data_IF_259121934929
#
_entry.id   IF_259121934929
#
_cell.length_a   1.000
_cell.length_b   1.000
_cell.length_c   1.000
_cell.angle_alpha   90.00
_cell.angle_beta   90.00
_cell.angle_gamma   90.00
#
_symmetry.space_group_name_H-M   'P 1'
#
loop_
_entity.id
_entity.type
_entity.pdbx_description
1 polymer ?
#
# COMPACT_ATOMS: atom_id res chain seq x y z
N UNK A 1 -0.86 3.23 -8.75
CA UNK A 1 -0.64 3.60 -10.24
C UNK A 1 -1.97 4.74 -11.07
N UNK A 2 -1.51 5.69 -11.84
CA UNK A 2 -2.19 6.32 -12.51
C UNK A 2 -1.58 8.04 -13.29
N UNK A 3 -2.29 8.54 -14.02
CA UNK A 3 -1.57 8.85 -14.91
C UNK A 3 -2.17 10.75 -15.56
N UNK A 4 -1.00 11.18 -16.53
CA UNK A 4 -1.82 12.92 -16.23
C UNK A 4 -1.41 12.73 -17.96
N UNK A 5 -2.43 13.98 -18.53
CA UNK A 5 -2.43 14.27 -19.86
C UNK A 5 -1.16 15.79 -19.77
N UNK A 6 -0.70 15.68 -21.23
CA UNK A 6 0.13 16.92 -21.57
C UNK A 6 1.87 16.78 -21.31
N UNK A 7 2.72 15.79 -22.22
CA UNK A 7 3.43 16.41 -23.24
C UNK A 7 3.54 15.89 -24.27
N UNK A 8 3.25 16.10 -25.02
CA UNK A 8 3.40 15.70 -26.84
C UNK A 8 3.96 14.25 -27.33
N UNK A 9 3.18 14.06 -28.06
CA UNK A 9 3.13 12.32 -29.01
C UNK A 9 2.89 11.51 -28.57
N UNK A 10 1.87 10.65 -28.64
CA UNK A 10 1.10 9.40 -28.74
C UNK A 10 0.71 8.72 -27.82
N UNK A 11 0.30 8.92 -26.80
CA UNK A 11 -0.73 8.83 -25.29
C UNK A 11 -1.60 9.51 -24.86
N UNK A 12 -3.04 9.59 -25.61
CA UNK A 12 -4.13 10.61 -24.72
C UNK A 12 -3.93 10.37 -23.48
N UNK A 13 -3.77 9.24 -23.01
CA UNK A 13 -4.11 8.83 -21.27
C UNK A 13 -2.82 8.26 -20.48
N UNK A 14 -1.47 9.03 -21.03
CA UNK A 14 -0.45 8.92 -20.24
C UNK A 14 0.02 7.96 -19.66
N UNK A 15 1.38 7.43 -18.86
CA UNK A 15 1.47 6.01 -18.37
C UNK A 15 0.48 5.08 -17.88
N UNK A 16 0.04 3.91 -18.40
CA UNK A 16 -0.86 3.03 -17.73
C UNK A 16 -0.41 2.09 -16.91
N UNK A 17 -0.64 0.61 -17.09
CA UNK A 17 -0.20 -0.42 -16.66
C UNK A 17 1.21 -0.51 -16.69
N UNK A 18 2.12 0.11 -16.82
CA UNK A 18 3.47 -0.28 -18.00
C UNK A 18 4.54 -0.30 -17.05
N UNK A 19 4.64 -0.18 -15.91
CA UNK A 19 5.44 -0.94 -14.60
C UNK A 19 6.65 0.10 -14.71
N UNK A 20 6.71 1.21 -15.46
CA UNK A 20 7.40 2.47 -15.15
C UNK A 20 7.45 2.73 -13.83
N UNK A 21 6.71 3.08 -12.74
CA UNK A 21 6.63 2.80 -10.89
C UNK A 21 8.33 2.16 -10.54
N UNK A 22 8.55 0.82 -11.35
CA UNK A 22 9.63 0.05 -11.47
C UNK A 22 10.94 0.66 -11.43
N UNK A 23 10.77 1.35 -12.14
CA UNK A 23 12.47 2.07 -13.19
C UNK A 23 12.86 2.65 -11.72
N UNK A 24 14.21 2.75 -11.85
CA UNK A 24 14.90 3.06 -10.89
C UNK A 24 15.72 4.94 -12.10
N UNK A 25 16.11 5.73 -11.29
CA UNK A 25 16.29 6.86 -11.64
C UNK A 25 17.99 6.61 -12.68
N UNK A 26 17.82 7.73 -14.02
CA UNK A 26 18.87 7.58 -14.79
C UNK A 26 18.85 8.84 -14.78
N UNK A 27 20.24 9.14 -16.07
CA UNK A 27 20.49 10.45 -16.69
C UNK A 27 19.28 11.25 -17.33
N UNK A 28 18.44 10.25 -17.98
CA UNK A 28 17.49 10.66 -19.12
C UNK A 28 15.71 11.16 -18.23
N UNK A 29 15.81 10.52 -17.09
CA UNK A 29 14.67 10.69 -15.97
C UNK A 29 14.71 10.55 -14.81
N UNK A 30 14.49 10.81 -13.74
CA UNK A 30 13.74 10.51 -12.36
C UNK A 30 12.80 9.26 -12.34
N UNK A 31 12.80 8.38 -11.58
CA UNK A 31 11.86 6.98 -11.70
C UNK A 31 10.25 7.38 -10.55
N UNK A 32 9.54 7.51 -10.06
CA UNK A 32 8.60 7.02 -9.98
C UNK A 32 8.76 7.40 -8.30
N UNK A 33 9.55 6.65 -7.68
CA UNK A 33 9.75 6.21 -6.48
C UNK A 33 10.16 7.34 -5.03
N UNK A 34 10.48 8.98 -5.59
CA UNK A 34 10.74 9.58 -5.11
C UNK A 34 9.52 10.33 -4.79
N UNK A 35 8.60 10.40 -5.74
CA UNK A 35 6.86 11.03 -6.13
C UNK A 35 6.17 10.96 -4.48
N UNK A 36 6.01 12.50 -3.88
CA UNK A 36 5.51 12.62 -3.15
C UNK A 36 4.36 11.14 -2.12
N UNK A 37 3.66 10.82 -3.17
CA UNK A 37 2.96 9.44 -2.66
C UNK A 37 3.25 8.10 -2.18
N UNK A 38 4.79 8.09 -3.42
CA UNK A 38 5.61 6.89 -3.05
C UNK A 38 6.64 6.89 -2.02
N UNK A 39 7.48 7.84 -1.82
CA UNK A 39 8.37 8.47 -1.26
C UNK A 39 8.07 7.78 0.36
N UNK A 40 8.94 6.74 0.80
CA UNK A 40 8.48 6.27 2.21
C UNK A 40 7.31 5.91 2.24
N UNK A 41 6.81 5.35 1.55
CA UNK A 41 5.05 4.67 1.38
C UNK A 41 4.89 3.62 0.49
N UNK A 42 5.67 3.30 -0.97
CA UNK A 42 5.31 2.24 -1.76
C UNK A 42 7.14 1.40 -1.25
N UNK A 43 6.79 0.02 -2.13
CA UNK A 43 7.68 -0.93 -1.09
C UNK A 43 6.69 -2.49 -1.51
N UNK A 44 8.08 -3.02 -1.54
CA UNK A 44 8.01 -4.34 -2.01
C UNK A 44 8.19 -5.16 -3.19
N UNK A 45 9.06 -3.61 -4.06
CA UNK A 45 9.78 -3.75 -5.00
C UNK A 45 10.67 -4.91 -5.47
N UNK A 46 12.17 -5.32 -4.15
CA UNK A 46 12.34 -6.64 -4.00
C UNK A 46 11.66 -7.72 -4.86
N UNK A 47 10.98 -7.53 -3.96
CA UNK A 47 9.67 -8.73 -3.94
C UNK A 47 9.13 -9.19 -5.18
N UNK A 48 8.94 -8.24 -6.72
CA UNK A 48 8.86 -7.93 -7.49
C UNK A 48 10.47 -8.45 -8.42
N UNK A 49 11.48 -8.06 -7.80
CA UNK A 49 12.88 -8.70 -8.57
C UNK A 49 13.15 -10.16 -8.40
N UNK A 50 12.70 -10.38 -7.77
CA UNK A 50 12.81 -11.95 -6.91
C UNK A 50 11.71 -12.51 -8.23
N UNK A 51 10.57 -12.17 -8.22
CA UNK A 51 9.15 -12.70 -9.36
C UNK A 51 9.79 -12.56 -10.22
N UNK A 52 10.51 -11.81 -11.22
CA UNK A 52 10.93 -11.50 -12.22
C UNK A 52 12.65 -12.74 -12.35
N UNK A 53 12.96 -12.53 -11.63
CA UNK A 53 14.72 -13.21 -11.56
C UNK A 53 13.71 -15.41 -11.39
N UNK A 54 12.99 -15.49 -10.95
CA UNK A 54 12.62 -16.50 -11.22
C UNK A 54 12.06 -17.17 -12.51
N UNK A 55 11.25 -15.84 -12.75
CA UNK A 55 10.43 -16.13 -14.61
C UNK A 55 11.85 -16.03 -15.45
N UNK A 56 12.57 -15.31 -15.36
CA UNK A 56 13.40 -15.16 -16.03
C UNK A 56 14.49 -16.32 -16.33
N UNK A 57 14.36 -16.87 -15.03
CA UNK A 57 15.30 -18.60 -15.01
C UNK A 57 14.12 -19.85 -15.92
N UNK A 58 13.07 -19.11 -15.91
CA UNK A 58 11.77 -20.52 -15.67
C UNK A 58 11.73 -19.94 -17.52
N UNK A 59 11.43 -19.04 -18.33
CA UNK A 59 10.80 -18.54 -19.15
C UNK A 59 11.52 -17.17 -19.92
N UNK A 60 12.74 -17.41 -19.77
CA UNK A 60 13.73 -16.20 -20.10
C UNK A 60 12.95 -14.95 -21.27
N UNK A 61 12.74 -13.93 -21.44
CA UNK A 61 12.02 -12.72 -21.73
C UNK A 61 11.18 -12.68 -22.54
N UNK A 62 10.16 -13.85 -21.26
CA UNK A 62 8.95 -14.19 -21.95
C UNK A 62 7.51 -13.04 -20.98
N UNK A 63 8.02 -12.77 -19.86
CA UNK A 63 7.06 -12.15 -19.11
C UNK A 63 7.20 -10.76 -18.54
N UNK A 64 6.51 -9.57 -19.12
CA UNK A 64 6.74 -8.13 -18.51
C UNK A 64 6.81 -8.04 -17.13
N UNK A 65 7.42 -6.89 -16.68
CA UNK A 65 7.13 -6.81 -15.06
C UNK A 65 5.58 -5.83 -14.87
N UNK A 66 5.31 -5.55 -15.69
CA UNK A 66 4.09 -4.99 -15.97
C UNK A 66 2.81 -6.41 -15.70
N UNK A 67 3.18 -7.21 -16.53
CA UNK A 67 1.77 -8.45 -16.00
C UNK A 67 2.29 -8.82 -15.11
N UNK A 68 3.93 -8.98 -13.87
CA UNK A 68 3.45 -9.21 -12.87
C UNK A 68 3.03 -8.80 -11.40
N UNK A 69 2.88 -7.53 -12.34
CA UNK A 69 2.13 -6.54 -11.31
C UNK A 69 0.62 -7.08 -11.00
N UNK A 70 -0.01 -7.09 -12.39
CA UNK A 70 -1.01 -7.05 -12.30
C UNK A 70 -1.08 -8.47 -11.83
N UNK A 71 -0.87 -9.78 -11.65
CA UNK A 71 -1.22 -11.23 -11.34
C UNK A 71 -0.52 -11.03 -9.89
N UNK A 72 0.29 -10.18 -9.66
CA UNK A 72 0.82 -10.34 -7.71
C UNK A 72 -0.23 -9.37 -6.94
N UNK A 73 -0.82 -8.84 -7.84
CA UNK A 73 -2.12 -8.12 -7.06
C UNK A 73 -3.17 -9.32 -6.70
N UNK A 74 -3.71 -9.58 -8.14
CA UNK A 74 -4.88 -10.44 -8.03
C UNK A 74 -4.11 -11.98 -6.94
N UNK A 75 -2.96 -12.54 -7.00
CA UNK A 75 -3.07 -13.46 -5.91
C UNK A 75 -2.80 -12.82 -4.95
N UNK A 76 -2.33 -12.08 -4.09
CA UNK A 76 -2.41 -10.79 -3.16
C UNK A 76 -3.66 -11.32 -2.44
N UNK A 77 -4.64 -10.49 -3.08
CA UNK A 77 -5.81 -10.53 -2.78
C UNK A 77 -6.52 -11.76 -2.32
N UNK A 78 -6.35 -12.99 -3.33
CA UNK A 78 -6.84 -14.00 -2.98
C UNK A 78 -6.04 -14.85 -1.80
N UNK A 79 -5.15 -14.27 -2.10
CA UNK A 79 -4.18 -14.88 -0.22
C UNK A 79 -4.53 -14.55 1.02
N UNK A 80 -4.80 -13.69 0.84
CA UNK A 80 -5.84 -12.55 1.71
C UNK A 80 -7.35 -12.53 1.57
N UNK A 81 -8.00 -14.22 0.97
CA UNK A 81 -9.43 -14.28 1.41
C UNK A 81 -10.64 -13.81 0.44
N UNK A 82 -9.51 -12.68 -0.15
CA UNK A 82 -10.46 -12.08 -1.39
C UNK A 82 -11.05 -12.58 -2.15
N UNK A 83 -11.60 -11.90 -3.41
CA UNK A 83 -12.10 -12.34 -4.82
C UNK A 83 -10.99 -12.81 -5.65
N UNK A 84 -10.74 -13.76 -6.46
CA UNK A 84 -10.12 -13.89 -7.86
C UNK A 84 -11.27 -13.85 -8.95
N UNK A 85 -10.10 -12.82 -9.99
CA UNK A 85 -10.91 -12.71 -10.97
C UNK A 85 -9.59 -12.73 -12.26
N UNK A 86 -10.05 -13.44 -13.63
CA UNK A 86 -8.99 -13.45 -14.41
C UNK A 86 -8.65 -12.33 -14.83
N UNK A 87 -6.76 -12.23 -14.79
CA UNK A 87 -6.03 -11.16 -14.98
C UNK A 87 -5.90 -11.29 -16.57
N UNK A 88 -6.30 -10.30 -17.77
CA UNK A 88 -5.65 -9.71 -18.70
C UNK A 88 -4.12 -10.21 -18.72
N UNK A 89 -3.83 -10.42 -19.89
CA UNK A 89 -2.19 -10.38 -19.88
C UNK A 89 -1.92 -10.04 -21.33
N UNK A 90 -0.34 -9.50 -21.88
CA UNK A 90 0.02 -9.19 -22.38
C UNK A 90 0.77 -7.78 -22.38
N UNK A 91 0.65 -7.19 -21.57
CA UNK A 91 1.65 -5.86 -21.43
C UNK A 91 2.77 -5.85 -21.19
N UNK A 92 2.91 -4.71 -21.83
CA UNK A 92 4.59 -4.21 -22.18
C UNK A 92 5.25 -3.38 -21.25
N UNK A 93 6.48 -3.55 -21.10
CA UNK A 93 7.01 -2.57 -19.72
C UNK A 93 7.59 -0.92 -20.61
N UNK A 94 7.37 -0.27 -20.19
CA UNK A 94 7.72 1.01 -20.40
C UNK A 94 9.31 1.46 -20.27
N UNK A 95 10.06 2.18 -21.41
CA UNK A 95 11.27 2.26 -21.07
C UNK A 95 11.89 3.77 -20.39
N UNK A 96 10.50 4.57 -20.12
CA UNK A 96 10.82 5.28 -18.94
C UNK A 96 9.56 5.75 -17.96
N UNK A 97 9.87 6.64 -16.74
CA UNK A 97 9.35 7.03 -15.93
C UNK A 97 8.73 8.61 -15.51
N UNK A 98 7.72 8.84 -14.98
CA UNK A 98 7.85 10.11 -15.19
C UNK A 98 7.27 10.17 -13.58
N UNK A 99 7.99 10.82 -12.56
CA UNK A 99 8.31 11.90 -11.01
C UNK A 99 6.90 12.77 -11.26
N UNK A 100 6.85 13.71 -12.07
CA UNK A 100 5.53 14.59 -12.12
C UNK A 100 4.40 13.57 -12.33
N UNK A 101 4.01 12.85 -13.21
CA UNK A 101 3.27 12.27 -13.55
C UNK A 101 2.79 11.42 -11.73
N UNK A 102 3.61 10.71 -11.34
CA UNK A 102 2.92 10.15 -10.12
C UNK A 102 2.43 11.31 -9.08
N UNK A 103 3.56 12.84 -9.25
CA UNK A 103 3.01 13.61 -8.00
C UNK A 103 1.65 14.22 -8.19
N UNK A 104 1.13 14.55 -9.31
CA UNK A 104 -0.32 14.90 -10.31
C UNK A 104 -1.03 14.07 -10.11
N UNK A 105 -1.03 12.88 -9.83
CA UNK A 105 -2.38 12.19 -10.79
C UNK A 105 -2.24 10.69 -9.99
N UNK A 106 -1.91 10.90 -8.51
CA UNK A 106 -1.99 9.75 -7.41
C UNK A 106 -2.99 10.58 -6.18
N UNK A 107 -4.26 10.23 -6.02
CA UNK A 107 -5.12 11.02 -5.33
C UNK A 107 -4.43 10.94 -3.61
N UNK A 108 -4.65 12.24 -3.48
CA UNK A 108 -4.01 11.81 -1.76
C UNK A 108 -5.33 11.98 -0.70
N UNK A 109 -4.73 11.73 0.51
CA UNK A 109 -5.50 11.31 1.75
C UNK A 109 -6.38 11.86 2.30
N UNK A 110 -6.44 13.00 2.09
CA UNK A 110 -6.81 14.50 2.12
C UNK A 110 -8.06 14.82 1.33
N UNK A 111 -8.11 13.96 0.05
CA UNK A 111 -8.98 14.77 -1.05
C UNK A 111 -10.70 14.83 -0.25
N UNK A 112 -11.48 15.48 -0.71
CA UNK A 112 -13.29 15.17 -0.08
C UNK A 112 -13.38 14.42 -1.16
N UNK A 113 -14.50 14.04 -1.40
CA UNK A 113 -15.34 12.89 -2.45
C UNK A 113 -15.71 13.69 -3.85
N UNK A 114 -15.86 15.01 -4.06
CA UNK A 114 -15.93 15.41 -5.11
C UNK A 114 -13.98 15.63 -6.04
N UNK A 115 -13.57 15.38 -5.34
CA UNK A 115 -12.07 15.74 -5.92
C UNK A 115 -11.42 14.12 -6.09
N UNK A 116 -12.14 13.04 -5.20
CA UNK A 116 -11.93 11.28 -5.63
C UNK A 116 -12.55 11.36 -6.73
N UNK A 117 -14.05 11.50 -7.04
CA UNK A 117 -14.32 11.24 -8.01
C UNK A 117 -13.71 12.11 -9.35
N UNK A 118 -13.19 13.18 -9.71
CA UNK A 118 -12.99 14.22 -10.49
C UNK A 118 -11.39 13.39 -10.90
N UNK A 119 -10.39 12.32 -9.46
CA UNK A 119 -9.40 11.70 -10.01
C UNK A 119 -9.57 10.43 -10.47
N UNK A 120 -10.49 9.90 -10.32
CA UNK A 120 -10.93 8.78 -10.94
C UNK A 120 -11.42 8.62 -12.46
N UNK A 121 -12.52 9.90 -12.62
CA UNK A 121 -13.11 10.03 -13.97
C UNK A 121 -12.38 10.43 -14.80
N UNK A 122 -11.20 10.78 -14.19
CA UNK A 122 -10.33 11.48 -15.65
C UNK A 122 -8.94 10.21 -15.42
N UNK A 123 -9.64 8.86 -15.17
CA UNK A 123 -8.71 7.78 -15.40
C UNK A 123 -9.94 6.89 -15.97
N UNK A 124 -10.79 7.52 -16.55
CA UNK A 124 -12.42 6.70 -17.10
C UNK A 124 -13.38 5.75 -15.74
N UNK A 125 -12.95 5.92 -14.83
CA UNK A 125 -13.92 5.31 -14.03
C UNK A 125 -15.03 5.92 -13.35
N UNK A 126 -15.82 5.16 -13.04
CA UNK A 126 -17.51 5.19 -12.32
C UNK A 126 -17.36 5.60 -10.60
N UNK A 127 -17.64 6.42 -10.25
CA UNK A 127 -17.94 6.42 -8.29
C UNK A 127 -18.24 5.63 -8.31
N UNK A 128 -19.00 4.39 -8.90
CA UNK A 128 -19.20 2.94 -8.00
C UNK A 128 -18.10 2.21 -8.19
N UNK A 129 -17.16 1.83 -9.29
CA UNK A 129 -15.01 1.44 -8.98
C UNK A 129 -14.17 2.65 -8.22
N UNK A 130 -14.31 3.82 -8.20
CA UNK A 130 -13.64 4.37 -6.99
C UNK A 130 -14.30 3.91 -5.52
N UNK A 131 -15.31 3.51 -5.23
CA UNK A 131 -15.53 2.81 -4.21
C UNK A 131 -15.29 1.61 -3.78
N UNK A 132 -15.40 0.63 -4.69
CA UNK A 132 -15.28 -0.65 -5.15
C UNK A 132 -13.39 -0.29 -4.78
N UNK A 133 -13.21 -0.22 -5.56
CA UNK A 133 -11.32 -0.24 -5.91
C UNK A 133 -10.32 0.43 -4.01
N UNK A 134 -11.61 1.63 -3.84
CA UNK A 134 -11.52 1.94 -2.45
C UNK A 134 -11.51 0.83 -0.82
N UNK A 135 -11.95 -0.61 -1.28
CA UNK A 135 -12.05 -1.41 -0.95
C UNK A 135 -11.15 -2.28 -0.47
N UNK A 136 -9.85 -1.81 -1.33
CA UNK A 136 -8.49 -2.60 -1.40
C UNK A 136 -7.88 -1.67 0.18
N UNK A 137 -8.50 -0.87 0.61
CA UNK A 137 -7.87 -0.31 2.17
C UNK A 137 -8.62 -1.28 3.12
N UNK A 138 -9.17 -2.13 2.84
CA UNK A 138 -8.90 -3.70 3.90
C UNK A 138 -8.06 -4.21 4.42
N UNK A 139 -7.04 -4.17 3.82
CA UNK A 139 -5.96 -4.42 4.00
C UNK A 139 -4.61 -3.38 4.25
N UNK A 140 -3.83 -4.11 4.93
CA UNK A 140 -2.51 -2.56 4.64
C UNK A 140 -2.69 -1.76 5.97
N UNK A 141 -1.87 -0.35 5.95
CA UNK A 141 -1.48 0.38 6.62
C UNK A 141 -1.16 1.84 6.48
N UNK A 142 -2.00 2.36 7.43
CA UNK A 142 -1.82 4.32 6.69
C UNK A 142 -0.33 4.64 8.31
N UNK A 143 0.33 5.72 7.54
CA UNK A 143 1.55 6.32 8.78
C UNK A 143 0.29 7.19 9.22
N UNK A 144 0.88 7.90 10.50
CA UNK A 144 0.56 9.27 11.00
C UNK A 144 0.42 10.35 10.12
N UNK A 145 1.29 10.43 9.79
CA UNK A 145 1.44 11.64 8.12
C UNK A 145 0.02 11.51 7.37
N UNK A 146 -0.37 10.64 7.56
CA UNK A 146 -1.13 10.56 6.29
C UNK A 146 -2.86 11.26 7.02
N UNK A 147 -3.28 10.64 7.99
CA UNK A 147 -4.51 10.62 8.64
C UNK A 147 -4.50 11.51 9.80
N UNK A 148 -3.07 12.38 10.71
CA UNK A 148 -3.09 12.89 11.95
C UNK A 148 -4.21 14.15 11.29
N UNK A 149 -4.29 15.08 10.47
CA UNK A 149 -5.12 16.10 10.14
C UNK A 149 -6.44 15.63 10.50
N UNK A 150 -6.63 14.31 9.43
CA UNK A 150 -8.19 13.49 9.79
C UNK A 150 -8.94 13.78 11.40
N UNK A 151 -7.78 12.92 12.41
CA UNK A 151 -8.27 12.25 13.60
C UNK A 151 -8.29 13.36 14.65
N UNK A 152 -7.38 14.66 14.25
CA UNK A 152 -7.60 15.82 14.82
C UNK A 152 -8.57 17.30 14.43
N UNK A 153 -8.74 17.35 13.39
CA UNK A 153 -9.36 18.58 12.98
C UNK A 153 -10.59 18.11 12.05
N UNK A 154 -11.17 16.95 11.88
CA UNK A 154 -12.09 16.20 11.09
C UNK A 154 -13.22 15.98 12.01
N UNK A 155 -14.60 16.34 11.76
CA UNK A 155 -15.74 16.36 12.77
C UNK A 155 -16.59 14.74 12.45
N UNK A 156 -16.02 14.28 11.51
CA UNK A 156 -17.01 13.17 10.55
C UNK A 156 -16.46 11.53 10.89
N UNK A 157 -15.38 11.79 11.76
CA UNK A 157 -14.78 10.62 13.01
C UNK A 157 -15.03 10.12 13.93
N UNK A 158 -15.62 9.01 14.13
CA UNK A 158 -15.50 8.29 15.23
C UNK A 158 -14.65 9.03 16.47
N UNK A 159 -15.33 9.71 17.83
CA UNK A 159 -14.19 10.53 18.44
C UNK A 159 -13.73 9.71 19.93
N UNK A 160 -14.35 7.95 19.78
CA UNK A 160 -13.18 7.51 20.52
C UNK A 160 -12.71 6.88 19.24
N UNK A 161 -12.67 6.41 18.37
CA UNK A 161 -11.67 5.90 17.41
C UNK A 161 -10.85 6.90 17.06
N UNK A 162 -11.04 7.92 17.07
CA UNK A 162 -10.04 8.90 16.96
C UNK A 162 -9.17 9.26 18.00
N UNK A 163 -9.94 9.22 19.46
CA UNK A 163 -9.09 9.03 20.75
C UNK A 163 -8.17 8.04 20.92
N UNK A 164 -8.65 6.70 20.63
CA UNK A 164 -7.38 5.33 20.43
C UNK A 164 -6.11 5.73 19.24
N UNK A 165 -6.48 6.27 18.12
CA UNK A 165 -5.19 6.74 17.44
C UNK A 165 -4.72 7.88 17.90
N UNK A 166 -4.95 9.01 18.43
CA UNK A 166 -4.33 9.71 19.33
C UNK A 166 -2.78 9.19 19.67
N UNK A 167 -3.65 8.31 21.04
CA UNK A 167 -2.48 8.19 22.00
C UNK A 167 -1.14 7.05 21.25
N UNK A 168 -1.03 7.10 19.45
CA UNK A 168 0.09 6.89 19.18
C UNK A 168 0.20 7.76 17.96
N UNK A 169 -0.34 8.91 18.19
CA UNK A 169 0.17 9.69 16.76
C UNK A 169 -0.37 11.31 17.40
N UNK A 170 0.62 11.96 18.08
CA UNK A 170 0.63 13.16 18.43
C UNK A 170 0.65 14.26 17.36
N UNK A 171 0.48 15.31 17.65
CA UNK A 171 -0.15 16.52 16.99
C UNK A 171 0.76 17.04 16.65
N UNK A 172 2.41 17.72 16.65
CA UNK A 172 3.36 18.23 16.25
C UNK A 172 4.71 17.41 16.48
N UNK A 173 5.53 17.15 15.88
CA UNK A 173 7.29 17.29 15.95
C UNK A 173 7.56 15.66 15.37
N UNK A 174 9.22 15.39 15.01
CA UNK A 174 10.04 13.71 15.03
C UNK A 174 10.00 13.46 13.40
N UNK A 175 10.23 14.07 12.52
CA UNK A 175 9.50 13.43 10.82
C UNK A 175 11.09 12.48 10.48
N UNK A 176 11.85 12.29 11.06
CA UNK A 176 13.04 11.82 10.29
C UNK A 176 13.62 10.99 11.55
N UNK A 177 13.19 10.61 12.81
CA UNK A 177 14.40 9.90 13.31
C UNK A 177 14.02 7.87 13.34
N UNK A 178 14.46 7.21 13.49
CA UNK A 178 14.39 5.59 13.02
C UNK A 178 15.53 4.98 14.46
N UNK A 179 15.35 3.88 14.65
CA UNK A 179 16.22 3.15 15.74
C UNK A 179 15.97 1.42 15.48
N UNK A 180 17.79 1.11 15.55
CA UNK A 180 17.37 -0.69 15.10
C UNK A 180 16.89 -1.42 16.04
N UNK A 181 16.36 -2.17 16.31
CA UNK A 181 15.63 -3.27 17.05
C UNK A 181 16.98 -4.28 17.49
N UNK A 182 17.83 -4.66 16.51
CA UNK A 182 19.17 -5.65 17.06
C UNK A 182 20.13 -4.98 16.60
N UNK A 183 20.99 -5.20 17.80
CA UNK A 183 22.47 -4.84 17.63
C UNK A 183 23.66 -5.39 17.05
N UNK A 184 23.21 -7.23 16.74
CA UNK A 184 24.07 -7.95 16.92
C UNK A 184 23.89 -8.09 14.89
N UNK A 185 22.38 -8.25 14.71
CA UNK A 185 22.09 -8.37 13.24
C UNK A 185 20.85 -7.71 13.13
N UNK A 186 21.26 -6.39 12.63
CA UNK A 186 20.26 -5.48 12.22
C UNK A 186 19.28 -5.60 10.83
N UNK A 187 19.53 -6.57 10.26
CA UNK A 187 19.29 -7.11 9.07
C UNK A 187 18.79 -8.72 8.59
N UNK A 188 18.62 -9.74 9.89
CA UNK A 188 17.84 -10.51 9.24
C UNK A 188 16.55 -11.15 10.76
N UNK A 189 16.26 -11.99 9.87
CA UNK A 189 14.76 -12.61 10.92
C UNK A 189 15.29 -14.38 11.16
N UNK A 190 14.60 -14.66 12.34
CA UNK A 190 15.00 -15.92 12.85
C UNK A 190 13.91 -16.68 13.23
N UNK A 191 13.72 -17.76 13.97
CA UNK A 191 12.88 -18.61 13.81
C UNK A 191 12.01 -18.40 15.63
N UNK A 192 12.72 -17.61 16.41
CA UNK A 192 11.72 -17.28 17.84
C UNK A 192 10.61 -16.43 17.76
N UNK A 193 10.14 -15.88 16.05
CA UNK A 193 9.02 -15.13 16.72
C UNK A 193 7.53 -15.13 15.91
N UNK A 194 7.58 -16.79 15.13
CA UNK A 194 6.59 -17.25 14.59
C UNK A 194 5.49 -17.85 15.00
N UNK A 195 5.95 -18.57 16.41
CA UNK A 195 5.13 -19.57 16.78
C UNK A 195 3.20 -19.38 17.11
N UNK A 196 3.26 -18.18 16.36
CA UNK A 196 1.63 -17.79 16.54
C UNK A 196 0.94 -17.74 15.07
N UNK A 197 1.75 -17.84 14.16
CA UNK A 197 1.44 -17.48 12.40
C UNK A 197 1.19 -18.81 11.39
N UNK A 198 0.43 -19.68 12.24
CA UNK A 198 0.76 -21.46 11.40
C UNK A 198 -0.03 -21.40 10.25
N UNK A 199 -1.23 -20.73 9.84
CA UNK A 199 -2.49 -20.60 8.61
C UNK A 199 -1.37 -20.16 7.37
N UNK A 200 -0.92 -18.65 7.60
CA UNK A 200 -0.54 -17.89 6.78
C UNK A 200 0.73 -18.40 5.95
N UNK A 201 1.60 -19.13 6.64
CA UNK A 201 2.62 -19.63 6.48
C UNK A 201 2.18 -20.96 5.19
N UNK A 202 1.47 -21.83 5.93
CA UNK A 202 0.79 -22.72 5.11
C UNK A 202 -0.05 -22.62 3.81
N UNK A 203 -0.39 -21.34 3.73
CA UNK A 203 -0.85 -20.78 2.50
C UNK A 203 -0.03 -20.53 1.65
N UNK A 204 1.26 -19.71 2.12
CA UNK A 204 2.16 -18.95 1.08
C UNK A 204 3.03 -20.08 0.80
N UNK A 205 3.51 -21.29 1.59
CA UNK A 205 4.40 -22.62 1.45
C UNK A 205 3.48 -23.07 0.13
N UNK A 206 2.71 -23.22 -0.10
CA UNK A 206 1.61 -23.80 -0.63
C UNK A 206 1.49 -23.23 -2.31
N UNK A 207 2.33 -22.13 -2.47
CA UNK A 207 2.52 -21.34 -3.58
C UNK A 207 3.87 -21.30 -3.88
N UNK A 208 4.73 -21.88 -3.39
CA UNK A 208 6.26 -21.73 -3.35
C UNK A 208 6.89 -21.05 -2.98
N UNK A 209 6.38 -20.04 -1.58
CA UNK A 209 7.20 -18.90 -0.94
C UNK A 209 7.50 -19.70 0.15
N UNK A 210 8.59 -18.97 0.87
CA UNK A 210 9.11 -19.32 2.04
C UNK A 210 8.05 -17.74 3.11
N UNK A 211 8.17 -18.60 4.00
CA UNK A 211 8.06 -17.83 5.41
C UNK A 211 9.23 -16.28 5.67
N UNK A 212 10.72 -16.61 4.86
CA UNK A 212 10.69 -15.43 4.31
C UNK A 212 10.44 -14.33 3.69
N UNK A 213 9.95 -15.05 2.35
CA UNK A 213 9.23 -14.07 1.28
C UNK A 213 7.84 -13.76 1.64
N UNK A 214 7.06 -14.32 2.95
CA UNK A 214 5.83 -14.45 3.18
C UNK A 214 6.01 -12.74 4.26
N UNK A 215 7.17 -13.01 4.73
CA UNK A 215 7.19 -11.55 5.30
C UNK A 215 7.93 -10.54 4.37
N UNK A 216 8.38 -10.76 3.28
CA UNK A 216 9.27 -9.56 2.63
C UNK A 216 7.22 -9.29 1.76
N UNK A 217 6.07 -10.18 1.76
CA UNK A 217 5.12 -9.76 1.10
C UNK A 217 4.00 -9.37 2.17
N UNK A 218 3.88 -9.70 3.29
CA UNK A 218 3.21 -9.33 4.79
C UNK A 218 3.75 -8.10 5.27
N UNK A 219 5.02 -8.52 5.56
CA UNK A 219 6.28 -7.12 5.68
C UNK A 219 5.95 -5.67 5.01
N UNK A 220 4.77 -5.24 4.55
CA UNK A 220 4.31 -3.85 4.42
C UNK A 220 4.71 -3.46 5.89
N UNK A 221 4.90 -3.47 6.78
CA UNK A 221 5.06 -3.19 8.28
C UNK A 221 6.84 -3.11 8.04
N UNK A 222 7.44 -2.39 8.66
CA UNK A 222 9.29 -2.32 8.34
C UNK A 222 9.82 -3.26 9.38
N UNK A 223 10.35 -4.04 8.46
CA UNK A 223 11.24 -5.20 9.13
C UNK A 223 13.03 -4.29 9.52
N UNK A 224 13.18 -4.20 10.94
CA UNK A 224 14.40 -3.93 11.49
C UNK A 224 14.72 -2.94 12.98
N UNK A 225 13.48 -2.63 13.12
CA UNK A 225 13.12 -1.00 13.56
C UNK A 225 12.11 -1.20 14.65
N UNK A 226 11.76 -1.11 15.69
CA UNK A 226 10.88 -1.07 16.87
C UNK A 226 10.44 0.47 17.11
N UNK A 227 9.40 0.61 16.91
CA UNK A 227 8.86 1.81 17.43
C UNK A 227 8.76 2.45 18.35
N UNK A 228 9.45 3.78 18.66
CA UNK A 228 9.59 3.67 20.49
C UNK A 228 7.88 3.69 21.00
N UNK A 229 7.36 3.70 20.71
CA UNK A 229 5.88 3.57 21.34
C UNK A 229 5.80 2.35 22.22
N UNK A 230 6.16 1.22 21.55
CA UNK A 230 6.49 -0.34 21.91
C UNK A 230 7.26 -0.66 23.49
N UNK A 231 7.86 0.06 23.19
CA UNK A 231 9.09 -0.12 24.72
C UNK A 231 10.25 0.82 25.27
N UNK A 232 8.57 1.99 25.14
CA UNK A 232 9.05 3.41 25.91
C UNK A 232 8.80 3.32 27.11
N UNK A 233 7.41 2.76 27.56
CA UNK A 233 7.34 2.85 28.86
C UNK A 233 8.51 1.72 29.03
N UNK A 234 8.76 0.95 28.78
CA UNK A 234 9.87 0.03 29.29
C UNK A 234 11.00 0.27 29.61
N UNK A 235 11.50 1.40 28.77
CA UNK A 235 12.82 1.91 28.48
C UNK A 235 12.96 3.17 29.68
N UNK A 236 11.68 3.59 29.94
CA UNK A 236 11.64 4.99 30.91
C UNK A 236 11.24 4.39 32.25
N UNK A 237 10.96 3.64 32.46
CA UNK A 237 10.01 3.41 33.66
C UNK A 237 10.37 1.75 34.50
N UNK A 238 10.87 0.98 33.60
CA UNK A 238 10.73 -0.52 34.42
C UNK A 238 12.10 -0.68 34.71
N UNK A 239 12.32 -1.18 36.34
CA UNK A 239 13.50 -0.99 36.87
C UNK A 239 14.35 -2.32 36.19
N UNK A 240 13.44 -3.38 35.30
CA UNK A 240 14.18 -4.55 35.46
C UNK A 240 14.88 -4.70 33.83
N UNK A 241 15.29 -3.63 33.30
CA UNK A 241 15.95 -3.36 31.83
C UNK A 241 17.60 -3.08 32.38
N UNK A 242 18.29 -3.49 31.62
CA UNK A 242 19.16 -3.27 31.33
C UNK A 242 19.81 -2.01 31.59
N UNK A 243 20.71 -1.15 32.54
CA UNK A 243 20.31 0.57 32.39
C UNK A 243 21.54 0.70 31.03
N UNK A 244 22.48 0.19 31.00
CA UNK A 244 23.30 0.80 29.50
C UNK A 244 22.70 0.56 27.93
N UNK A 245 21.99 -0.43 27.98
CA UNK A 245 21.03 -0.74 26.80
C UNK A 245 19.66 0.00 26.92
N UNK A 246 18.89 0.19 27.86
CA UNK A 246 18.11 1.39 27.96
C UNK A 246 18.62 2.21 27.30
N UNK A 247 19.64 3.16 27.78
CA UNK A 247 20.45 4.10 27.85
C UNK A 247 20.78 4.48 26.26
N UNK A 248 21.00 3.51 25.54
CA UNK A 248 22.06 3.58 24.20
C UNK A 248 20.54 3.20 23.43
N UNK A 249 19.30 3.00 23.95
CA UNK A 249 17.66 3.30 23.52
C UNK A 249 17.35 4.97 23.02
N UNK A 250 17.43 5.52 24.54
CA UNK A 250 17.21 6.43 24.67
C UNK A 250 17.60 7.42 23.56
N UNK A 251 19.18 7.34 23.17
CA UNK A 251 19.79 7.71 22.58
C UNK A 251 18.96 8.53 21.38
N UNK A 252 18.27 7.29 21.03
CA UNK A 252 17.35 7.31 19.18
C UNK A 252 15.81 7.74 19.59
N UNK A 253 15.56 7.51 20.97
CA UNK A 253 14.48 7.12 21.47
C UNK A 253 13.88 8.27 22.63
N UNK A 254 13.66 9.44 22.21
CA UNK A 254 13.04 10.17 23.42
C UNK A 254 11.47 10.50 23.55
N UNK A 255 11.46 10.63 25.20
CA UNK A 255 10.17 10.71 25.56
C UNK A 255 8.86 11.60 25.31
N UNK A 256 9.44 11.96 23.84
CA UNK A 256 7.93 12.38 23.12
C UNK A 256 8.01 12.41 21.50
N UNK A 257 7.81 11.88 20.98
CA UNK A 257 7.17 11.23 19.13
C UNK A 257 6.37 10.27 18.65
N UNK A 258 6.43 10.62 17.51
CA UNK A 258 5.38 9.17 16.85
C UNK A 258 5.24 8.82 15.13
N UNK A 259 5.64 9.36 14.45
CA UNK A 259 5.14 10.17 13.32
C UNK A 259 5.28 9.07 11.80
N UNK A 260 6.09 7.86 12.23
CA UNK A 260 6.16 6.77 11.77
C UNK A 260 5.70 5.46 12.00
N UNK A 261 4.63 5.91 13.53
CA UNK A 261 3.71 4.79 13.60
C UNK A 261 2.45 4.55 12.38
N UNK A 262 1.97 3.30 12.04
CA UNK A 262 0.99 2.79 11.45
C UNK A 262 -0.32 2.75 12.17
N UNK A 263 -1.37 2.76 11.70
CA UNK A 263 -2.47 2.63 11.97
C UNK A 263 -3.07 1.32 10.31
N UNK A 264 -3.39 0.00 11.11
CA UNK A 264 -4.37 -0.59 9.94
C UNK A 264 -5.15 0.12 9.66
N UNK A 265 -5.61 0.06 8.06
CA UNK A 265 -6.45 0.77 7.11
C UNK A 265 -7.72 -0.11 7.54
N UNK A 266 -7.93 -0.52 8.11
CA UNK A 266 -9.06 -2.11 8.73
C UNK A 266 -9.04 -1.86 10.16
N UNK A 267 -9.82 -1.27 10.82
CA UNK A 267 -9.83 -1.58 12.37
C UNK A 267 -10.28 -2.96 12.86
N UNK A 268 -11.21 -3.61 12.08
CA UNK A 268 -11.72 -4.86 12.35
C UNK A 268 -10.78 -6.16 11.76
N UNK A 269 -10.56 -6.16 10.36
CA UNK A 269 -10.06 -7.43 10.09
C UNK A 269 -8.84 -7.03 9.08
N UNK A 270 -7.69 -6.31 10.32
CA UNK A 270 -6.62 -5.88 9.19
C UNK A 270 -5.52 -6.73 8.16
N UNK A 271 -6.22 -7.70 8.25
CA UNK A 271 -5.21 -8.42 7.48
C UNK A 271 -6.52 -9.79 6.53
N UNK A 272 -7.70 -9.60 6.67
CA UNK A 272 -8.17 -10.14 5.50
C UNK A 272 -9.29 -9.43 4.59
N UNK A 273 -9.07 -9.61 3.29
CA UNK A 273 -9.91 -8.78 2.17
C UNK A 273 -11.14 -9.39 2.30
N UNK A 274 -12.00 -8.39 2.79
CA UNK A 274 -13.60 -8.45 3.28
C UNK A 274 -13.64 -7.22 3.52
N UNK A 275 -15.29 -7.38 3.73
CA UNK A 275 -16.27 -5.97 3.80
C UNK A 275 -16.42 -5.45 4.78
N UNK A 276 -15.70 -5.56 5.45
CA UNK A 276 -15.04 -4.63 7.06
C UNK A 276 -15.06 -3.49 7.46
N UNK A 277 -14.26 -3.01 6.01
CA UNK A 277 -14.18 -1.72 5.37
C UNK A 277 -14.88 -0.69 5.66
N UNK A 278 -16.36 -1.17 4.16
CA UNK A 278 -17.48 -0.66 4.88
C UNK A 278 -18.12 0.03 5.75
N UNK A 279 -18.17 -1.30 6.82
CA UNK A 279 -18.56 -1.52 8.23
C UNK A 279 -18.26 -0.49 9.21
N UNK A 280 -16.50 -0.12 9.07
CA UNK A 280 -15.65 0.93 9.63
C UNK A 280 -16.32 2.36 9.08
N UNK A 281 -16.49 2.35 8.03
CA UNK A 281 -17.02 3.81 7.40
C UNK A 281 -18.52 4.22 7.37
N UNK A 282 -19.02 3.10 7.66
CA UNK A 282 -20.37 3.43 8.85
C UNK A 282 -20.51 3.60 10.07
N UNK A 283 -19.16 3.18 10.64
CA UNK A 283 -18.66 3.41 12.41
C UNK A 283 -18.34 5.01 12.52
N UNK A 284 -18.06 5.37 11.30
CA UNK A 284 -17.08 6.53 11.42
C UNK A 284 -15.52 6.29 11.36
N UNK A 285 -15.25 4.59 11.24
CA UNK A 285 -13.89 4.65 11.39
C UNK A 285 -13.46 4.35 10.43
N UNK A 286 -13.67 5.37 9.02
CA UNK A 286 -12.26 5.60 7.89
C UNK A 286 -11.45 5.80 8.92
N UNK A 287 -10.05 5.61 8.14
CA UNK A 287 -8.78 6.00 8.83
C UNK A 287 -8.14 7.24 8.33
N UNK A 288 -8.27 7.18 6.66
CA UNK A 288 -8.29 8.07 6.27
C UNK A 288 -8.73 9.67 5.59
N UNK A 289 -8.80 10.37 5.58
CA UNK A 289 -10.18 11.72 4.95
C UNK A 289 -11.04 10.87 4.14
N UNK A 290 -10.07 11.08 2.79
CA UNK A 290 -10.41 10.16 1.85
C UNK A 290 -11.30 8.86 1.86
N UNK A 291 -11.12 7.97 2.73
CA UNK A 291 -11.74 6.74 2.75
C UNK A 291 -13.24 7.39 3.92
N UNK A 292 -12.97 8.00 4.57
CA UNK A 292 -14.31 8.53 5.24
C UNK A 292 -15.37 9.39 4.29
N UNK A 293 -14.91 10.33 3.69
CA UNK A 293 -15.34 11.04 2.76
C UNK A 293 -16.39 10.01 1.57
N UNK A 294 -16.28 8.70 1.35
CA UNK A 294 -16.91 8.07 0.67
C UNK A 294 -18.40 8.01 1.38
N UNK A 295 -18.54 7.74 2.58
CA UNK A 295 -19.68 7.77 3.58
C UNK A 295 -20.22 9.17 4.64
N UNK A 296 -20.25 10.50 4.07
CA UNK A 296 -20.34 11.27 4.43
C UNK A 296 -21.31 12.07 4.12
N UNK A 297 -22.67 11.17 4.03
CA UNK A 297 -24.11 11.91 3.15
C UNK A 297 -23.93 12.63 2.12
N UNK A 298 -23.16 11.53 0.80
CA UNK A 298 -22.75 12.19 -0.56
C UNK A 298 -23.47 10.85 -1.26
N UNK A 299 -22.88 11.34 -2.87
CA UNK A 299 -23.52 10.44 -3.69
C UNK A 299 -23.11 8.49 -3.60
N UNK A 300 -22.27 8.47 -2.68
CA UNK A 300 -21.91 7.05 -2.51
C UNK A 300 -22.08 6.11 -1.86
N UNK A 301 -22.80 7.03 -0.84
CA UNK A 301 -23.37 6.35 0.10
C UNK A 301 -24.35 5.04 0.33
N UNK A 302 -25.13 4.98 -0.65
CA UNK A 302 -25.82 3.59 -0.97
C UNK A 302 -24.91 2.21 -1.72
N UNK A 303 -23.50 2.61 -2.22
CA UNK A 303 -22.78 2.03 -2.59
C UNK A 303 -21.79 1.36 -1.43
N UNK A 304 -21.95 1.63 -0.97
CA UNK A 304 -21.13 2.00 0.38
C UNK A 304 -22.26 0.88 1.78
N UNK A 305 -23.03 1.35 1.60
CA UNK A 305 -24.57 0.44 2.47
C UNK A 305 -24.34 -1.33 1.48
N UNK A 306 -24.47 -1.27 0.33
CA UNK A 306 -24.34 -2.28 -0.92
C UNK A 306 -23.35 -3.22 -0.05
N UNK A 307 -22.34 -2.51 -0.43
CA UNK A 307 -21.16 -3.42 0.07
C UNK A 307 -21.16 -4.11 1.41
N UNK A 308 -21.40 -3.45 2.65
CA UNK A 308 -21.28 -3.19 3.61
C UNK A 308 -21.92 -4.91 4.26
N UNK A 309 -23.45 -4.94 3.52
CA UNK A 309 -23.88 -5.96 3.61
C UNK A 309 -23.96 -6.92 2.78
N UNK A 310 -23.03 -6.93 1.50
CA UNK A 310 -23.01 -8.33 0.53
C UNK A 310 -21.64 -8.24 0.20
N UNK A 311 -21.08 -8.88 0.84
CA UNK A 311 -19.24 -9.40 0.17
C UNK A 311 -19.39 -9.75 -1.41
N UNK A 312 -20.53 -10.48 -1.59
CA UNK A 312 -20.82 -11.17 -2.91
C UNK A 312 -20.52 -9.76 -4.11
N UNK A 313 -21.12 -9.02 -4.09
CA UNK A 313 -21.02 -7.72 -4.72
C UNK A 313 -20.67 -6.87 -5.19
N UNK A 314 -20.01 -6.38 -3.34
CA UNK A 314 -18.15 -5.95 -3.70
C UNK A 314 -17.41 -6.55 -4.08
N UNK A 315 -17.20 -7.73 -3.96
CA UNK A 315 -16.29 -8.91 -4.84
C UNK A 315 -15.66 -9.02 -6.15
N UNK A 316 -17.24 -9.42 -6.59
CA UNK A 316 -17.74 -8.90 -8.16
C UNK A 316 -17.11 -7.35 -8.55
N UNK A 317 -17.51 -6.44 -7.55
CA UNK A 317 -17.41 -5.13 -8.32
C UNK A 317 -15.90 -4.93 -8.39
N UNK A 318 -15.26 -5.31 -7.37
CA UNK A 318 -13.91 -5.00 -6.98
C UNK A 318 -12.90 -6.14 -8.03
N UNK A 319 -13.29 -7.13 -8.79
CA UNK A 319 -12.28 -7.58 -9.82
C UNK A 319 -12.80 -6.99 -10.87
N UNK A 320 -14.19 -6.63 -11.39
CA UNK A 320 -14.30 -6.02 -12.45
C UNK A 320 -13.39 -4.78 -12.75
N UNK A 321 -13.65 -3.82 -11.43
CA UNK A 321 -12.71 -2.34 -11.17
C UNK A 321 -11.42 -2.77 -11.18
N UNK A 322 -10.35 -3.94 -10.71
CA UNK A 322 -9.25 -4.80 -11.15
C UNK A 322 -8.88 -4.59 -12.67
N UNK A 323 -9.48 -5.86 -13.15
CA UNK A 323 -9.80 -5.71 -14.89
C UNK A 323 -9.90 -4.82 -15.52
N UNK A 324 -10.52 -3.80 -15.35
CA UNK A 324 -10.47 -2.09 -15.90
C UNK A 324 -8.96 -1.58 -15.60
N UNK A 325 -8.87 -1.49 -14.61
CA UNK A 325 -7.79 -0.58 -14.04
C UNK A 325 -6.38 -1.11 -14.45
N UNK A 326 -6.31 -2.59 -14.52
CA UNK A 326 -5.45 -3.26 -15.12
C UNK A 326 -5.37 -3.35 -17.13
N UNK A 327 -6.44 -2.75 -17.42
CA UNK A 327 -6.77 -1.88 -18.91
C UNK A 327 -6.04 -0.62 -19.11
N UNK A 328 -5.78 -0.17 -17.97
CA UNK A 328 -5.72 1.27 -18.54
C UNK A 328 -4.17 2.13 -18.93
N UNK A 329 -4.36 2.03 -20.46
CA UNK A 329 -3.41 2.64 -21.41
C UNK A 329 -2.28 1.38 -21.47
N UNK A 330 -2.02 0.11 -21.82
CA UNK A 330 -1.61 -0.72 -21.92
C UNK A 330 -0.34 -0.34 -22.94
N UNK A 331 0.70 -0.69 -22.81
CA UNK A 331 1.59 -0.91 -23.84
C UNK A 331 1.96 -2.43 -24.19
N UNK A 332 0.89 -2.73 -25.68
CA UNK A 332 0.81 -3.98 -26.43
C UNK A 332 1.89 -4.34 -27.34
N UNK A 333 1.45 -5.04 -28.01
CA UNK A 333 2.27 -5.54 -29.58
C UNK A 333 3.87 -5.58 -29.33
N UNK A 334 4.20 -4.35 -30.07
CA UNK A 334 5.81 -3.74 -30.76
C UNK A 334 6.29 -2.32 -29.33
N UNK A 335 4.93 -1.82 -28.85
CA UNK A 335 5.05 -0.57 -27.92
C UNK A 335 5.76 -1.48 -26.69
N UNK A 336 6.50 -0.60 -26.21
CA UNK A 336 7.49 -1.34 -25.13
C UNK A 336 8.28 -2.03 -25.12
N UNK A 337 8.84 -2.84 -23.90
CA UNK A 337 9.93 -3.90 -24.29
C UNK A 337 9.14 -5.05 -22.97
N UNK A 338 9.72 -5.76 -23.05
CA UNK A 338 10.21 -6.95 -22.04
C UNK A 338 10.61 -7.19 -21.28
N UNK A 339 10.77 -6.23 -20.15
CA UNK A 339 12.63 -6.11 -19.75
C UNK A 339 12.95 -7.21 -18.82
N UNK A 340 14.56 -7.52 -18.51
CA UNK A 340 15.16 -8.63 -18.26
C UNK A 340 14.78 -8.01 -16.49
N UNK A 341 15.10 -7.24 -16.56
CA UNK A 341 15.26 -6.47 -14.81
C UNK A 341 14.38 -5.64 -14.74
N UNK A 342 13.71 -5.29 -13.93
CA UNK A 342 12.59 -4.52 -13.51
C UNK A 342 12.68 -3.47 -13.10
N UNK A 343 14.15 -3.06 -12.64
CA UNK A 343 14.73 -1.83 -12.28
C UNK A 343 15.19 -0.62 -13.47
N UNK A 344 15.19 -1.54 -14.70
CA UNK A 344 16.08 -0.45 -15.57
C UNK A 344 15.36 -0.69 -17.22
N UNK A 345 15.59 -0.24 -18.25
CA UNK A 345 15.31 -0.08 -19.86
C UNK A 345 16.36 -1.25 -19.89
N UNK A 346 15.94 -2.05 -20.85
CA UNK A 346 17.28 -3.62 -21.45
C UNK A 346 18.27 -2.75 -22.33
#
# INVERSE_FOLDING_TARGET
MSVSENITRNYPHGPGCDASVLLDDNSTFTGEKTAGPNSNSLRGFNVIDTIKSNLETSCPGVVSCADILAVAARDSVVALNGPSWTVPLGRRDSTTASLSAANSNLPGPNLNLSALITAFSNKGFTAKELVALSGSHTIGQARCTVFRSHIYNDANINAQFATSLKANCPSTGGDNNLAPLDTTSPTAFDNAYYKNLQGLITAFSNKGFTAKELVALSGSHTVGQARCTVFRSHIYNDANINAQFATSLKANCPSTGGDNNLAPLDTTSPTAFDNAYYKNLQGQKGLLHSDQELFNGGSTDAQVNTYSTNSATFFTDFGNAMVKMGNLSPLTGTSGQIRTNCRKAN
#
